data_IF_468428482507
#
_entry.id   IF_468428482507
#
_cell.length_a   1.000
_cell.length_b   1.000
_cell.length_c   1.000
_cell.angle_alpha   90.00
_cell.angle_beta   90.00
_cell.angle_gamma   90.00
#
_symmetry.space_group_name_H-M   'P 1'
#
loop_
_entity.id
_entity.type
_entity.pdbx_description
1 polymer ?
#
# COMPACT_ATOMS: atom_id res chain seq x y z
N UNK A 1 -51.10 44.25 34.37
CA UNK A 1 -50.68 42.91 34.36
C UNK A 1 -50.34 42.04 33.29
N UNK A 2 -49.64 42.78 32.38
CA UNK A 2 -49.93 42.15 30.61
C UNK A 2 -49.19 40.79 30.46
N UNK A 3 -49.56 39.26 30.42
CA UNK A 3 -48.90 38.37 30.24
C UNK A 3 -48.43 38.28 28.69
N UNK A 4 -46.69 38.59 28.63
CA UNK A 4 -46.66 38.34 27.22
C UNK A 4 -46.24 36.79 27.03
N UNK A 5 -47.24 35.96 25.95
CA UNK A 5 -46.76 34.28 25.50
C UNK A 5 -45.82 34.51 24.57
N UNK A 6 -44.97 33.99 25.01
CA UNK A 6 -43.70 33.47 23.90
C UNK A 6 -44.02 32.57 23.12
N UNK A 7 -44.18 32.68 22.10
CA UNK A 7 -44.58 31.35 20.92
C UNK A 7 -42.96 30.45 19.99
N UNK A 8 -43.03 29.96 21.07
CA UNK A 8 -41.48 29.24 20.14
C UNK A 8 -41.83 27.95 18.83
N UNK A 9 -41.44 28.56 18.02
CA UNK A 9 -41.48 28.26 16.58
C UNK A 9 -40.90 26.92 16.61
N UNK A 10 -41.20 25.59 16.69
CA UNK A 10 -40.57 24.64 16.76
C UNK A 10 -40.22 24.32 14.93
N UNK A 11 -39.14 24.41 14.50
CA UNK A 11 -38.98 24.48 12.90
C UNK A 11 -38.23 22.79 13.25
N UNK A 12 -39.29 21.88 12.66
CA UNK A 12 -39.13 20.62 12.09
C UNK A 12 -37.97 20.63 11.00
N UNK A 13 -36.76 19.95 11.02
CA UNK A 13 -35.49 20.31 9.94
C UNK A 13 -35.72 18.64 9.70
N UNK A 14 -37.00 18.30 8.51
CA UNK A 14 -36.68 16.95 8.07
C UNK A 14 -35.36 16.85 7.24
N UNK A 15 -34.52 15.96 7.96
CA UNK A 15 -33.34 15.01 7.59
C UNK A 15 -33.66 14.52 5.88
N UNK A 16 -33.75 14.66 5.08
CA UNK A 16 -33.84 13.63 3.81
C UNK A 16 -32.78 13.11 3.29
N UNK A 17 -32.23 11.30 4.11
CA UNK A 17 -31.42 11.06 3.66
C UNK A 17 -31.89 10.53 2.20
N UNK A 18 -30.95 11.46 1.07
CA UNK A 18 -30.63 10.82 -0.13
C UNK A 18 -29.79 10.35 0.24
N UNK A 19 -28.90 8.81 -0.63
CA UNK A 19 -28.28 8.34 -0.74
C UNK A 19 -27.69 8.61 -2.19
N UNK A 20 -26.68 9.52 -1.92
CA UNK A 20 -26.08 10.14 -2.96
C UNK A 20 -24.61 11.24 -2.66
N UNK A 21 -24.23 10.33 -1.70
CA UNK A 21 -22.44 11.05 -1.26
C UNK A 21 -21.60 10.92 -2.70
N UNK A 22 -22.26 11.36 -3.72
CA UNK A 22 -21.11 12.40 -4.43
C UNK A 22 -20.66 13.14 -3.79
N UNK A 23 -18.77 12.55 -3.16
CA UNK A 23 -17.81 13.63 -2.81
C UNK A 23 -17.72 14.66 -4.14
N UNK A 24 -17.96 15.89 -3.44
CA UNK A 24 -17.65 17.33 -4.55
C UNK A 24 -16.65 17.36 -5.03
N UNK A 25 -15.92 16.29 -6.08
CA UNK A 25 -14.77 16.34 -6.72
C UNK A 25 -14.16 17.68 -6.98
N UNK A 26 -14.06 18.64 -5.69
CA UNK A 26 -13.40 19.88 -6.15
C UNK A 26 -13.30 20.38 -4.61
N UNK A 27 -13.45 19.63 -3.93
CA UNK A 27 -12.60 19.73 -2.15
C UNK A 27 -11.22 19.44 -1.94
N UNK A 28 -10.33 19.94 -1.86
CA UNK A 28 -9.18 19.25 -1.11
C UNK A 28 -9.34 18.24 -0.07
N UNK A 29 -9.00 17.30 -0.63
CA UNK A 29 -8.82 16.21 0.77
C UNK A 29 -7.82 16.48 1.90
N UNK A 30 -6.99 17.52 1.82
CA UNK A 30 -6.74 18.13 2.60
C UNK A 30 -6.36 19.61 2.51
N UNK A 31 -6.87 19.59 3.59
CA UNK A 31 -6.54 21.44 3.76
C UNK A 31 -5.51 21.94 3.35
N UNK A 32 -5.33 22.78 2.25
CA UNK A 32 -4.09 23.69 1.90
C UNK A 32 -2.93 22.36 1.34
N UNK A 33 -3.43 21.39 0.80
CA UNK A 33 -2.12 20.15 0.50
C UNK A 33 -2.60 18.98 -0.94
N UNK A 34 -1.99 19.16 -1.37
CA UNK A 34 -2.46 18.10 -3.09
C UNK A 34 -2.16 17.06 -2.10
N UNK A 35 -3.25 16.08 -2.57
CA UNK A 35 -2.93 14.62 -2.19
C UNK A 35 -3.12 14.04 -3.74
N UNK A 36 -1.83 13.05 -4.15
CA UNK A 36 -1.53 12.27 -4.80
C UNK A 36 -1.82 10.13 -4.69
N UNK A 37 -2.44 10.02 -5.49
CA UNK A 37 -2.72 8.48 -5.54
C UNK A 37 -2.57 7.59 -6.39
N UNK A 38 -1.45 6.43 -6.69
CA UNK A 38 -1.08 5.85 -8.08
C UNK A 38 -2.17 4.27 -7.29
N UNK A 39 -2.47 4.51 -8.60
CA UNK A 39 -3.47 2.58 -8.87
C UNK A 39 -3.57 2.16 -10.37
N UNK A 40 -4.96 1.83 -10.49
CA UNK A 40 -5.48 1.31 -11.81
C UNK A 40 -7.10 0.82 -11.36
N UNK A 41 -7.68 1.24 -12.60
CA UNK A 41 -9.22 0.66 -12.51
C UNK A 41 -9.36 -0.60 -13.77
N UNK A 42 -10.12 -1.66 -13.38
CA UNK A 42 -10.40 -1.97 -14.57
C UNK A 42 -11.62 -2.14 -14.76
N UNK A 43 -12.43 -2.44 -16.05
CA UNK A 43 -13.53 -2.49 -16.42
C UNK A 43 -14.78 -3.82 -16.82
N UNK A 44 -13.37 -4.89 -15.49
CA UNK A 44 -14.56 -6.04 -15.27
C UNK A 44 -13.87 -7.15 -16.21
N UNK A 45 -13.71 -6.78 -17.66
CA UNK A 45 -13.47 -7.73 -18.46
C UNK A 45 -11.98 -7.97 -18.13
N UNK A 46 -11.07 -7.65 -17.62
CA UNK A 46 -9.80 -7.83 -16.89
C UNK A 46 -9.25 -6.74 -18.12
N UNK A 47 -9.45 -5.68 -18.37
CA UNK A 47 -8.76 -4.62 -19.07
C UNK A 47 -8.57 -4.07 -17.47
N UNK A 48 -7.20 -2.85 -17.46
CA UNK A 48 -6.77 -2.05 -17.06
C UNK A 48 -6.25 -0.87 -17.27
N UNK A 49 -6.73 -0.15 -16.54
CA UNK A 49 -6.17 1.42 -17.28
C UNK A 49 -4.92 2.32 -16.00
N UNK A 50 -4.29 2.44 -16.14
CA UNK A 50 -3.17 3.21 -14.86
C UNK A 50 -3.40 4.25 -14.58
N UNK A 51 -3.78 4.76 -13.74
CA UNK A 51 -4.65 6.12 -13.50
C UNK A 51 -3.91 6.67 -11.80
N UNK A 52 -3.19 8.05 -11.90
CA UNK A 52 -3.28 8.44 -10.92
C UNK A 52 -4.70 9.42 -10.08
N UNK A 53 -5.41 9.63 -8.90
CA UNK A 53 -5.91 10.45 -8.63
C UNK A 53 -5.46 11.55 -8.15
N UNK A 54 -5.52 13.01 -8.18
CA UNK A 54 -4.92 14.48 -7.15
C UNK A 54 -6.10 14.82 -6.78
N UNK A 55 -6.22 14.77 -5.65
CA UNK A 55 -7.46 15.42 -4.66
C UNK A 55 -8.50 14.66 -5.08
N UNK A 56 -8.61 13.21 -5.55
CA UNK A 56 -9.34 11.99 -5.48
C UNK A 56 -10.21 12.31 -6.84
N UNK A 57 -9.57 13.36 -8.08
CA UNK A 57 -9.97 13.52 -9.27
C UNK A 57 -8.94 12.52 -9.88
N UNK A 58 -9.53 11.79 -10.79
CA UNK A 58 -8.92 10.78 -11.51
C UNK A 58 -7.70 11.55 -12.87
N UNK A 59 -6.76 10.99 -13.27
CA UNK A 59 -6.00 11.11 -14.17
C UNK A 59 -5.72 10.07 -14.93
N UNK A 60 -6.01 9.57 -16.20
CA UNK A 60 -5.93 8.38 -16.50
C UNK A 60 -4.81 8.53 -17.56
N UNK A 61 -3.62 6.98 -17.63
CA UNK A 61 -2.43 7.33 -18.58
C UNK A 61 -2.75 6.24 -19.26
N UNK A 62 -3.30 5.14 -19.52
CA UNK A 62 -4.01 4.45 -20.58
C UNK A 62 -3.82 3.66 -20.10
N UNK A 63 -3.71 1.66 -20.75
CA UNK A 63 -4.10 0.81 -20.53
C UNK A 63 -2.77 0.47 -20.27
N UNK A 64 -3.21 -0.13 -18.21
CA UNK A 64 -2.00 -0.40 -17.81
C UNK A 64 -2.30 -0.61 -16.58
N UNK A 65 -1.15 -0.39 -15.49
CA UNK A 65 -1.10 -0.55 -14.00
C UNK A 65 0.14 0.37 -13.58
N UNK A 66 -0.12 1.46 -12.39
CA UNK A 66 0.55 1.93 -11.62
C UNK A 66 0.92 0.85 -10.47
N UNK A 67 2.41 1.14 -9.65
CA UNK A 67 2.55 0.82 -8.70
C UNK A 67 3.10 1.73 -7.32
N UNK A 68 3.56 2.74 -8.18
CA UNK A 68 4.23 3.56 -7.08
C UNK A 68 3.97 5.23 -7.69
N UNK A 69 4.08 6.24 -7.03
CA UNK A 69 4.20 7.32 -7.57
C UNK A 69 4.70 8.69 -6.31
N UNK A 70 6.08 9.43 -6.72
CA UNK A 70 6.57 10.84 -6.48
C UNK A 70 6.16 11.87 -6.68
N UNK A 71 5.76 12.68 -6.18
CA UNK A 71 5.89 14.28 -6.73
C UNK A 71 6.48 15.53 -6.61
N UNK A 72 7.70 15.84 -7.41
CA UNK A 72 8.82 16.50 -7.55
C UNK A 72 8.56 18.01 -7.63
N UNK A 73 8.48 19.03 -7.11
CA UNK A 73 8.50 20.12 -7.89
C UNK A 73 6.96 20.58 -8.82
N UNK A 74 5.83 20.02 -8.12
CA UNK A 74 4.88 20.04 -9.18
C UNK A 74 4.81 18.49 -10.28
N UNK A 75 5.79 18.12 -10.16
CA UNK A 75 5.42 16.99 -11.27
C UNK A 75 5.39 15.80 -11.26
N UNK A 76 4.83 14.52 -11.60
CA UNK A 76 4.12 13.94 -10.87
C UNK A 76 4.96 13.00 -12.12
N UNK A 77 5.70 11.84 -11.17
CA UNK A 77 6.66 10.67 -11.54
C UNK A 77 5.99 9.13 -11.14
N UNK A 78 5.40 8.45 -11.56
CA UNK A 78 4.83 7.10 -11.72
C UNK A 78 5.58 6.15 -11.88
N UNK A 79 5.59 4.85 -11.66
CA UNK A 79 5.87 3.59 -12.49
C UNK A 79 5.00 2.01 -12.26
N UNK A 80 4.79 2.10 -13.23
CA UNK A 80 3.98 0.50 -13.56
C UNK A 80 4.50 -0.42 -14.79
N UNK A 81 3.07 -0.77 -15.14
CA UNK A 81 3.30 -1.73 -16.47
C UNK A 81 2.05 -0.97 -17.39
N UNK A 82 2.59 -1.39 -19.17
CA UNK A 82 1.64 -0.62 -20.01
C UNK A 82 1.09 -2.14 -20.80
N UNK A 83 -0.09 -2.13 -21.18
CA UNK A 83 -0.28 -3.41 -22.16
C UNK A 83 0.64 -3.82 -23.70
N UNK A 84 1.24 -4.82 -23.10
CA UNK A 84 2.08 -5.19 -24.64
C UNK A 84 3.45 -4.55 -24.57
N UNK A 85 3.94 -4.19 -23.38
CA UNK A 85 5.25 -3.34 -23.10
C UNK A 85 5.50 -4.44 -21.42
N UNK A 86 7.09 -4.46 -21.24
CA UNK A 86 7.22 -4.73 -20.36
C UNK A 86 7.16 -3.33 -19.26
N UNK A 87 7.72 -3.09 -18.29
CA UNK A 87 7.47 -2.19 -17.12
C UNK A 87 8.18 -0.89 -17.93
N UNK A 88 7.50 0.24 -17.14
CA UNK A 88 7.41 1.69 -17.64
C UNK A 88 7.23 2.30 -16.36
N UNK A 89 7.80 3.87 -16.66
CA UNK A 89 7.86 4.81 -15.85
C UNK A 89 6.88 6.26 -16.27
N UNK A 90 6.56 6.80 -15.77
CA UNK A 90 5.58 8.35 -16.63
C UNK A 90 6.73 9.70 -15.86
N UNK A 91 6.51 10.78 -16.36
CA UNK A 91 6.44 11.96 -16.07
C UNK A 91 5.40 12.62 -16.72
N UNK A 92 4.68 12.97 -15.67
CA UNK A 92 3.23 13.62 -15.99
C UNK A 92 2.47 12.30 -16.65
N UNK A 93 2.03 12.57 -18.16
CA UNK A 93 1.67 12.03 -18.71
C UNK A 93 2.15 11.51 -19.95
N UNK A 94 4.12 11.30 -19.89
CA UNK A 94 4.70 11.04 -20.78
C UNK A 94 5.41 9.65 -20.44
N UNK A 95 5.22 8.75 -21.05
CA UNK A 95 5.39 7.14 -20.63
C UNK A 95 7.25 6.82 -21.19
N UNK A 96 7.83 6.23 -20.68
CA UNK A 96 9.40 6.01 -20.91
C UNK A 96 9.46 4.39 -20.97
N UNK A 97 9.84 3.55 -21.52
CA UNK A 97 9.99 2.27 -21.40
C UNK A 97 11.03 1.78 -20.53
N UNK A 98 10.89 0.65 -20.00
CA UNK A 98 12.37 0.65 -18.86
C UNK A 98 12.97 -1.06 -19.73
N UNK A 99 14.36 -0.77 -19.81
CA UNK A 99 14.99 -1.62 -20.36
C UNK A 99 15.12 -3.31 -19.54
N UNK A 100 14.50 -3.89 -20.84
CA UNK A 100 14.27 -5.78 -20.38
C UNK A 100 13.02 -6.31 -21.14
N UNK A 101 13.09 -6.92 -21.15
CA UNK A 101 12.04 -7.88 -22.20
C UNK A 101 10.86 -8.95 -21.31
N UNK A 102 10.97 -8.78 -19.89
CA UNK A 102 9.84 -9.60 -18.80
C UNK A 102 10.27 -8.56 -17.29
N UNK A 103 10.74 -6.91 -17.80
CA UNK A 103 10.66 -6.26 -16.84
C UNK A 103 9.56 -5.80 -16.37
N UNK A 104 9.45 -5.77 -14.70
CA UNK A 104 8.30 -5.62 -13.73
C UNK A 104 8.94 -4.25 -12.40
N UNK A 105 8.40 -3.47 -12.63
CA UNK A 105 8.85 -2.23 -12.10
C UNK A 105 7.74 -2.00 -10.92
N UNK A 106 8.42 -1.78 -10.16
CA UNK A 106 6.99 -1.40 -8.43
C UNK A 106 7.46 -0.32 -7.58
N UNK A 107 8.82 0.01 -7.39
CA UNK A 107 8.65 1.55 -7.02
C UNK A 107 9.64 2.82 -7.45
N UNK A 108 9.19 4.10 -7.34
CA UNK A 108 10.06 4.90 -8.24
C UNK A 108 10.77 6.10 -7.31
N UNK A 109 11.59 6.57 -7.24
CA UNK A 109 12.29 7.78 -6.43
C UNK A 109 13.43 8.43 -7.32
N UNK A 110 12.97 10.51 -7.47
CA UNK A 110 13.56 10.69 -8.17
C UNK A 110 14.52 11.74 -7.43
N UNK A 111 15.88 11.29 -7.96
CA UNK A 111 17.13 12.31 -7.44
C UNK A 111 18.01 13.47 -8.06
N UNK A 112 18.04 13.99 -8.06
CA UNK A 112 19.23 15.52 -8.70
C UNK A 112 18.66 15.34 -10.02
N UNK A 113 16.99 14.75 -10.62
CA UNK A 113 16.76 15.00 -12.28
C UNK A 113 16.68 13.90 -12.42
N UNK A 114 17.58 12.84 -12.02
CA UNK A 114 17.35 10.92 -12.66
C UNK A 114 16.11 10.58 -11.40
N UNK A 115 15.41 9.40 -12.43
CA UNK A 115 14.59 8.47 -12.22
C UNK A 115 15.05 7.84 -11.90
N UNK A 116 15.20 6.65 -10.62
CA UNK A 116 14.94 5.78 -10.35
C UNK A 116 14.17 4.31 -9.75
N UNK A 117 14.20 3.42 -10.42
CA UNK A 117 13.04 2.60 -10.51
C UNK A 117 13.38 0.89 -9.85
N UNK A 118 12.86 0.63 -9.21
CA UNK A 118 13.39 -0.84 -8.67
C UNK A 118 12.71 -2.45 -9.20
N UNK A 119 12.73 -2.99 -8.98
CA UNK A 119 11.80 -4.28 -9.93
C UNK A 119 12.97 -5.59 -10.00
N UNK A 120 12.06 -6.36 -11.31
CA UNK A 120 12.71 -7.18 -11.91
C UNK A 120 12.74 -7.67 -12.97
N UNK A 121 13.90 -8.01 -13.68
CA UNK A 121 13.98 -8.53 -14.99
C UNK A 121 15.05 -9.47 -14.92
N UNK A 122 15.13 -10.92 -15.27
CA UNK A 122 15.74 -11.76 -14.86
C UNK A 122 16.45 -12.14 -13.56
N UNK A 123 15.79 -11.53 -12.38
CA UNK A 123 16.15 -11.17 -11.32
C UNK A 123 15.70 -10.01 -10.48
N UNK A 124 16.49 -9.49 -9.29
CA UNK A 124 16.08 -7.90 -8.99
C UNK A 124 17.15 -7.25 -9.83
N UNK A 125 16.76 -6.25 -10.33
CA UNK A 125 17.11 -4.92 -10.70
C UNK A 125 16.90 -3.95 -10.02
N UNK A 126 17.46 -2.45 -10.55
CA UNK A 126 16.88 -1.37 -10.86
C UNK A 126 17.09 -0.87 -11.84
N UNK A 127 16.70 0.77 -12.33
CA UNK A 127 16.58 1.65 -13.36
C UNK A 127 17.17 2.55 -13.17
N UNK A 128 18.22 2.96 -13.91
CA UNK A 128 18.32 4.92 -13.46
C UNK A 128 17.65 5.31 -14.77
N UNK A 129 16.72 6.37 -14.89
CA UNK A 129 16.13 6.66 -16.02
C UNK A 129 15.51 5.47 -16.74
N UNK A 130 15.86 4.90 -17.60
CA UNK A 130 15.46 3.79 -18.82
C UNK A 130 16.30 2.84 -18.66
N UNK A 131 17.44 2.64 -18.26
CA UNK A 131 18.83 2.28 -17.68
C UNK A 131 18.71 0.81 -16.84
N UNK A 132 18.94 -0.38 -16.85
CA UNK A 132 19.36 -1.38 -16.01
C UNK A 132 20.42 -1.76 -15.59
N UNK A 133 20.37 -1.87 -14.15
CA UNK A 133 21.16 -2.03 -13.67
C UNK A 133 21.05 -3.10 -12.58
N UNK A 134 21.68 -4.87 -12.85
CA UNK A 134 21.25 -6.06 -12.41
C UNK A 134 21.89 -5.55 -11.12
N UNK A 135 20.89 -6.38 -9.76
CA UNK A 135 21.71 -6.41 -8.73
C UNK A 135 21.72 -7.95 -8.10
N UNK A 136 20.72 -8.80 -8.82
CA UNK A 136 20.71 -10.41 -8.41
C UNK A 136 20.40 -11.28 -9.57
N UNK A 137 20.38 -12.20 -9.86
CA UNK A 137 20.12 -13.54 -10.93
C UNK A 137 19.30 -13.99 -10.03
N UNK A 138 18.62 -14.80 -11.01
CA UNK A 138 17.55 -16.21 -10.60
C UNK A 138 16.40 -15.38 -9.73
N UNK A 139 15.75 -16.39 -9.04
CA UNK A 139 14.50 -15.56 -7.80
C UNK A 139 14.77 -14.65 -7.26
N UNK A 140 14.82 -13.51 -7.08
CA UNK A 140 15.09 -12.52 -6.79
C UNK A 140 13.99 -11.17 -7.32
N UNK A 141 13.55 -10.31 -6.61
CA UNK A 141 12.94 -9.03 -6.68
C UNK A 141 13.76 -7.87 -6.18
N UNK A 142 13.53 -6.55 -6.47
CA UNK A 142 13.49 -5.36 -5.56
C UNK A 142 12.39 -5.00 -5.85
N UNK A 143 11.60 -4.95 -4.54
CA UNK A 143 10.31 -3.83 -4.51
C UNK A 143 10.51 -2.35 -4.31
N UNK A 144 11.03 -2.11 -2.89
CA UNK A 144 10.89 -0.52 -3.01
C UNK A 144 12.50 0.01 -3.09
N UNK A 145 12.59 1.30 -3.65
CA UNK A 145 13.86 2.16 -3.81
C UNK A 145 13.83 3.36 -3.09
N UNK A 146 14.87 3.61 -2.37
CA UNK A 146 15.14 5.08 -2.34
C UNK A 146 16.65 5.70 -2.48
N UNK A 147 17.32 6.76 -2.81
CA UNK A 147 17.80 7.49 -2.74
C UNK A 147 18.69 8.79 -2.33
N UNK A 148 19.09 8.63 -1.43
CA UNK A 148 19.95 9.73 -0.41
C UNK A 148 20.44 10.96 -1.03
N UNK A 149 20.78 11.67 -0.08
CA UNK A 149 21.15 13.27 -0.74
C UNK A 149 22.27 13.18 -1.29
N UNK A 150 22.94 12.24 -1.00
CA UNK A 150 24.48 12.09 -1.55
C UNK A 150 24.62 10.87 -2.73
N UNK A 151 23.56 10.42 -3.08
CA UNK A 151 23.31 9.66 -4.36
C UNK A 151 23.93 8.43 -4.40
N UNK A 152 23.34 7.84 -2.83
CA UNK A 152 23.05 6.29 -2.21
C UNK A 152 21.73 5.67 -2.71
N UNK A 153 21.85 5.00 -3.63
CA UNK A 153 20.93 4.07 -3.89
C UNK A 153 20.42 2.67 -3.02
N UNK A 154 19.56 2.81 -2.40
CA UNK A 154 19.07 1.49 -1.62
C UNK A 154 18.31 1.06 -2.06
N UNK A 155 17.69 -0.21 -1.89
CA UNK A 155 16.74 -1.44 -2.53
C UNK A 155 16.62 -2.40 -1.75
N UNK A 156 15.27 -2.16 -1.69
CA UNK A 156 14.59 -3.84 -0.99
C UNK A 156 14.19 -4.58 -1.97
N UNK A 157 14.30 -5.79 -1.02
CA UNK A 157 13.44 -7.00 -1.76
C UNK A 157 13.84 -8.11 -1.18
N UNK A 158 14.20 -9.09 -2.08
CA UNK A 158 14.04 -10.49 -1.62
C UNK A 158 15.42 -11.00 -2.86
N UNK A 159 15.72 -12.38 -1.98
CA UNK A 159 16.43 -13.39 -3.50
C UNK A 159 16.06 -14.44 -2.56
N UNK A 160 16.10 -15.98 -3.65
CA UNK A 160 15.97 -17.67 -2.84
C UNK A 160 17.47 -17.82 -3.12
N UNK A 161 18.07 -18.35 -1.73
CA UNK A 161 19.19 -18.79 -1.82
C UNK A 161 19.23 -20.61 -2.50
N UNK A 162 20.31 -21.48 -2.00
CA UNK A 162 20.47 -22.39 -2.75
C UNK A 162 19.36 -23.51 -2.16
N UNK A 163 18.83 -23.20 -0.70
CA UNK A 163 17.89 -23.99 -0.22
C UNK A 163 16.37 -23.54 -0.15
N UNK A 164 16.07 -23.06 -1.42
CA UNK A 164 14.98 -22.72 -1.29
C UNK A 164 13.98 -21.64 -0.17
N UNK A 165 15.16 -20.98 0.33
CA UNK A 165 14.60 -20.05 1.50
C UNK A 165 14.52 -18.47 0.89
N UNK A 166 13.56 -17.46 1.04
CA UNK A 166 12.93 -16.59 0.91
C UNK A 166 13.90 -15.43 1.57
N UNK A 167 14.84 -14.44 1.37
CA UNK A 167 15.92 -13.89 2.52
C UNK A 167 15.45 -12.78 2.23
N UNK A 168 14.73 -12.14 3.22
CA UNK A 168 14.61 -10.56 2.87
C UNK A 168 16.28 -10.08 2.44
N UNK A 169 16.25 -9.18 1.68
CA UNK A 169 17.64 -8.16 1.20
C UNK A 169 17.59 -6.79 1.15
N UNK A 170 18.62 -6.26 1.59
CA UNK A 170 18.75 -4.91 0.65
C UNK A 170 19.96 -4.79 0.07
N UNK A 171 19.91 -4.05 -0.97
CA UNK A 171 21.05 -3.40 -1.70
C UNK A 171 21.49 -1.99 -1.42
N UNK A 172 22.65 -2.04 -1.05
CA UNK A 172 23.24 -0.46 -1.41
C UNK A 172 24.08 -0.48 -2.07
N UNK A 173 24.02 0.69 -3.44
CA UNK A 173 25.19 0.77 -4.63
C UNK A 173 25.19 -0.30 -5.56
N UNK A 174 24.05 -1.53 -5.32
CA UNK A 174 24.47 -2.67 -5.97
C UNK A 174 25.13 -3.83 -5.20
N UNK A 175 25.62 -3.18 -3.68
CA UNK A 175 25.99 -4.62 -2.52
C UNK A 175 24.55 -5.09 -1.96
N UNK A 176 24.45 -6.43 -2.50
CA UNK A 176 23.67 -7.01 -1.20
C UNK A 176 24.27 -7.11 0.09
N UNK A 177 23.02 -7.30 0.76
CA UNK A 177 22.94 -7.71 2.15
C UNK A 177 22.09 -8.41 2.80
N UNK A 178 21.73 -9.48 3.94
CA UNK A 178 20.85 -9.86 4.22
C UNK A 178 20.09 -8.68 5.37
N UNK A 179 19.02 -8.99 5.44
CA UNK A 179 17.81 -8.30 6.44
C UNK A 179 17.72 -9.66 7.58
N UNK A 180 17.29 -9.51 8.73
CA UNK A 180 16.91 -10.79 9.47
C UNK A 180 15.20 -11.32 9.50
N UNK A 181 15.52 -12.60 9.58
CA UNK A 181 14.47 -13.20 9.37
C UNK A 181 14.29 -14.15 10.49
N UNK A 182 13.25 -15.04 11.44
CA UNK A 182 13.24 -15.60 11.90
C UNK A 182 13.65 -17.50 11.51
N UNK A 183 14.51 -17.78 12.31
CA UNK A 183 14.93 -19.03 11.99
C UNK A 183 14.35 -20.04 11.58
N UNK A 184 14.66 -21.08 10.45
CA UNK A 184 13.73 -21.35 9.53
C UNK A 184 12.44 -21.02 8.67
N UNK A 185 12.56 -19.78 9.19
CA UNK A 185 11.51 -19.22 8.24
C UNK A 185 11.84 -18.19 7.05
N UNK A 186 10.86 -17.71 6.15
CA UNK A 186 11.35 -17.02 5.48
C UNK A 186 11.26 -15.37 5.39
N UNK A 187 11.27 -14.25 4.22
CA UNK A 187 10.67 -12.60 4.23
C UNK A 187 10.55 -12.11 2.89
N UNK A 188 10.18 -10.68 3.54
CA UNK A 188 11.13 -10.20 1.83
C UNK A 188 10.48 -8.51 2.27
N UNK A 189 11.18 -7.34 1.89
CA UNK A 189 11.09 -6.34 2.27
C UNK A 189 9.64 -5.71 1.08
N UNK A 190 9.25 -4.69 1.27
CA UNK A 190 7.88 -4.22 0.42
C UNK A 190 8.13 -2.87 -0.27
N UNK A 191 8.78 -2.30 1.01
CA UNK A 191 8.94 -0.97 0.73
C UNK A 191 10.71 -0.34 1.57
N UNK A 192 11.00 0.64 1.10
CA UNK A 192 12.19 1.39 1.52
C UNK A 192 12.24 2.84 1.96
N UNK A 193 12.36 3.58 2.61
CA UNK A 193 12.03 5.13 3.06
C UNK A 193 13.37 5.33 3.78
N UNK A 194 13.92 7.00 3.32
CA UNK A 194 15.40 7.16 4.21
C UNK A 194 15.05 8.30 4.69
N UNK A 195 15.44 8.44 6.34
CA UNK A 195 15.31 9.68 6.89
C UNK A 195 16.51 9.99 7.63
N UNK A 196 16.98 10.85 7.60
CA UNK A 196 18.05 11.49 8.07
C UNK A 196 19.44 10.88 7.74
N UNK A 197 19.41 10.50 6.04
CA UNK A 197 20.19 9.57 6.11
C UNK A 197 20.08 7.88 6.42
N UNK A 198 18.96 7.92 7.13
CA UNK A 198 18.69 6.12 8.17
C UNK A 198 17.91 5.63 6.72
N UNK A 199 18.18 4.17 6.37
CA UNK A 199 17.19 3.90 5.13
C UNK A 199 16.37 2.95 6.31
N UNK A 200 15.29 2.79 6.28
CA UNK A 200 13.86 1.90 7.24
C UNK A 200 13.35 1.17 6.23
N UNK A 201 13.25 -0.19 5.81
CA UNK A 201 12.67 -1.08 5.30
C UNK A 201 11.25 -1.93 5.71
N UNK A 202 10.41 -1.85 5.01
CA UNK A 202 8.65 -2.44 5.25
C UNK A 202 8.56 -3.75 4.61
N UNK A 203 7.95 -4.71 5.05
CA UNK A 203 7.36 -5.78 4.62
C UNK A 203 7.37 -7.01 5.56
N UNK A 204 7.34 -8.19 5.26
CA UNK A 204 7.10 -9.20 6.44
C UNK A 204 8.69 -10.50 6.19
N UNK A 205 7.66 -10.84 7.52
CA UNK A 205 8.54 -12.55 7.64
C UNK A 205 7.47 -13.53 7.99
N UNK A 206 8.24 -14.69 7.23
CA UNK A 206 7.36 -15.90 7.64
C UNK A 206 7.80 -16.82 8.74
N UNK A 207 7.19 -17.35 9.43
CA UNK A 207 7.49 -17.64 11.11
C UNK A 207 7.03 -19.26 10.96
N UNK A 208 7.32 -19.89 11.21
CA UNK A 208 6.97 -21.38 11.29
C UNK A 208 6.27 -21.96 12.18
N UNK A 209 5.17 -22.67 12.16
CA UNK A 209 3.69 -22.70 13.18
C UNK A 209 3.49 -24.00 12.96
N UNK A 210 3.53 -24.50 14.10
CA UNK A 210 3.40 -26.23 13.78
C UNK A 210 1.59 -26.66 13.71
N UNK A 211 0.91 -25.35 14.00
CA UNK A 211 -0.60 -25.45 14.08
C UNK A 211 -0.79 -25.23 12.38
N UNK A 212 -0.31 -24.19 11.44
CA UNK A 212 -0.94 -23.60 10.55
C UNK A 212 0.22 -23.29 9.65
N UNK A 213 1.27 -23.93 9.61
CA UNK A 213 2.27 -23.95 8.31
C UNK A 213 3.91 -22.65 8.58
N UNK A 214 3.50 -21.74 8.07
CA UNK A 214 4.31 -20.21 7.88
C UNK A 214 3.25 -18.87 8.08
N UNK A 215 3.78 -18.44 9.10
CA UNK A 215 2.65 -17.22 8.99
C UNK A 215 3.24 -16.12 8.81
N UNK A 216 2.60 -14.91 8.29
CA UNK A 216 3.59 -13.83 8.02
C UNK A 216 2.89 -12.97 9.13
N UNK A 217 4.11 -12.04 9.52
CA UNK A 217 4.66 -11.19 10.34
C UNK A 217 4.43 -10.05 9.42
N UNK A 218 4.10 -9.15 9.75
CA UNK A 218 3.99 -8.09 9.25
C UNK A 218 5.22 -7.01 10.14
N UNK A 219 6.61 -6.45 9.70
CA UNK A 219 7.76 -6.26 9.98
C UNK A 219 8.43 -5.14 9.00
N UNK A 220 9.00 -4.46 10.23
CA UNK A 220 10.10 -3.54 9.47
C UNK A 220 11.46 -3.72 10.24
N UNK A 221 12.84 -3.34 9.44
CA UNK A 221 13.91 -2.82 9.92
C UNK A 221 14.70 -1.52 9.67
N UNK A 222 15.76 -1.21 10.59
CA UNK A 222 16.28 -0.50 10.65
C UNK A 222 17.84 -0.60 11.47
N UNK A 223 18.97 0.05 10.59
CA UNK A 223 20.36 -0.59 10.95
C UNK A 223 20.51 -2.22 10.67
N UNK A 224 20.43 -2.88 11.98
CA UNK A 224 20.20 -4.44 12.01
C UNK A 224 19.51 -4.77 12.60
N UNK A 225 18.11 -3.88 13.34
CA UNK A 225 17.21 -4.55 14.39
C UNK A 225 15.95 -4.43 13.34
N UNK A 226 15.40 -5.64 14.03
CA UNK A 226 13.83 -6.01 13.08
C UNK A 226 12.91 -5.64 14.44
N UNK A 227 12.15 -5.15 14.17
CA UNK A 227 10.53 -5.06 15.27
C UNK A 227 9.52 -5.73 13.96
N UNK A 228 8.61 -6.70 14.78
CA UNK A 228 7.56 -7.61 14.41
C UNK A 228 6.11 -6.03 14.71
N UNK A 229 5.65 -6.12 13.94
CA UNK A 229 4.00 -5.67 14.21
C UNK A 229 3.31 -6.44 15.20
N UNK A 230 3.22 -7.80 14.29
CA UNK A 230 2.00 -9.03 14.24
C UNK A 230 3.14 -9.94 15.45
N UNK A 231 2.16 -10.37 16.42
CA UNK A 231 2.88 -11.81 16.95
C UNK A 231 2.43 -12.84 16.31
N UNK A 232 2.82 -13.02 15.23
CA UNK A 232 2.14 -14.23 14.78
C UNK A 232 1.04 -15.02 15.11
N UNK A 233 -0.01 -15.48 14.08
CA UNK A 233 -1.26 -16.18 14.62
C UNK A 233 -1.43 -16.84 15.09
N UNK A 234 -3.06 -17.99 15.55
CA UNK A 234 -2.52 -19.03 16.08
C UNK A 234 -4.32 -19.25 16.28
N UNK A 235 -4.89 -20.45 16.29
CA UNK A 235 -6.25 -20.46 16.40
C UNK A 235 -6.81 -19.88 17.44
N UNK A 236 -5.99 -19.81 18.70
CA UNK A 236 -6.91 -19.20 19.77
C UNK A 236 -6.67 -17.59 19.64
N UNK A 237 -6.10 -16.69 18.62
CA UNK A 237 -6.44 -15.69 18.10
C UNK A 237 -7.02 -15.30 17.50
N UNK A 238 -7.80 -16.05 16.45
CA UNK A 238 -8.27 -15.78 15.35
C UNK A 238 -7.61 -15.02 14.54
N UNK A 239 -6.19 -14.92 14.19
CA UNK A 239 -5.63 -14.45 13.39
C UNK A 239 -4.63 -15.36 12.91
N UNK A 240 -4.61 -14.93 11.16
CA UNK A 240 -3.66 -15.98 10.77
C UNK A 240 -2.22 -15.63 10.57
N UNK A 241 -2.30 -13.97 10.33
CA UNK A 241 -0.77 -12.93 10.34
C UNK A 241 -1.19 -11.73 9.58
N UNK A 242 -0.52 -11.40 9.31
CA UNK A 242 -0.32 -9.89 8.52
C UNK A 242 1.29 -9.48 8.39
N UNK A 243 0.88 -8.45 6.99
CA UNK A 243 1.98 -8.25 5.96
C UNK A 243 1.90 -6.73 6.42
N UNK A 244 3.10 -6.15 5.67
CA UNK A 244 3.63 -4.29 6.01
C UNK A 244 3.68 -4.09 4.49
N UNK A 245 3.09 -3.48 3.65
CA UNK A 245 3.53 -3.00 2.54
C UNK A 245 4.21 -1.86 2.11
N UNK A 246 3.59 -0.58 2.89
CA UNK A 246 4.34 0.26 2.73
C UNK A 246 4.71 0.91 4.55
N UNK A 247 5.37 2.58 3.65
CA UNK A 247 5.73 2.80 5.22
C UNK A 247 5.93 4.41 5.23
N UNK A 248 5.92 5.04 6.20
CA UNK A 248 6.73 6.73 6.32
C UNK A 248 7.14 6.77 7.69
N UNK A 249 7.85 7.51 7.36
CA UNK A 249 8.73 7.64 9.12
C UNK A 249 9.01 9.27 8.87
N UNK A 250 8.93 10.01 10.41
CA UNK A 250 8.45 11.71 10.74
C UNK A 250 9.42 11.47 11.69
N UNK A 251 10.30 12.23 11.53
CA UNK A 251 11.45 11.90 12.99
C UNK A 251 11.45 10.69 13.11
N UNK A 252 11.01 10.65 15.02
CA UNK A 252 10.92 9.30 15.83
C UNK A 252 9.84 8.72 15.51
N UNK A 253 8.63 8.82 14.89
CA UNK A 253 7.02 8.43 14.56
C UNK A 253 7.74 7.40 13.24
N UNK A 254 7.17 5.97 13.59
CA UNK A 254 7.36 5.45 12.54
C UNK A 254 5.67 4.47 11.81
N UNK A 255 5.29 5.13 11.33
CA UNK A 255 3.72 4.97 10.54
C UNK A 255 4.47 3.62 9.24
N UNK A 256 3.12 2.33 9.21
CA UNK A 256 3.13 1.52 8.74
C UNK A 256 2.35 0.87 7.80
N UNK A 257 1.63 1.25 7.03
CA UNK A 257 0.32 0.26 5.96
C UNK A 257 0.54 -1.18 5.93
N UNK A 258 -0.93 -1.78 5.61
CA UNK A 258 -0.88 -3.12 5.90
C UNK A 258 -2.16 -4.03 5.95
N UNK A 259 -2.01 -4.92 5.95
CA UNK A 259 -2.91 -6.02 6.32
C UNK A 259 -2.76 -6.86 7.43
N UNK A 260 -3.98 -7.08 7.93
CA UNK A 260 -3.73 -8.89 8.39
C UNK A 260 -5.41 -9.41 8.57
N UNK A 261 -4.71 -10.90 8.39
CA UNK A 261 -5.30 -11.89 7.77
C UNK A 261 -5.92 -12.38 9.29
N UNK A 262 -7.55 -12.74 9.71
CA UNK A 262 -8.17 -13.94 10.45
C UNK A 262 -8.68 -14.77 9.48
N UNK A 263 -8.64 -15.84 10.71
CA UNK A 263 -9.46 -17.12 10.08
C UNK A 263 -10.75 -16.89 10.96
N UNK A 264 -11.80 -17.47 9.60
CA UNK A 264 -12.95 -17.87 9.78
C UNK A 264 -13.79 -17.96 10.89
N UNK A 265 -14.49 -17.66 11.80
CA UNK A 265 -14.68 -18.06 13.39
C UNK A 265 -15.84 -19.83 12.96
N UNK A 266 -15.47 -20.95 13.97
CA UNK A 266 -16.03 -21.90 13.20
C UNK A 266 -17.46 -21.71 13.81
N UNK A 267 -18.71 -21.96 13.03
CA UNK A 267 -19.92 -22.41 13.12
C UNK A 267 -20.54 -23.60 12.42
N UNK A 268 -20.63 -24.55 13.57
CA UNK A 268 -21.08 -25.95 13.15
C UNK A 268 -22.44 -25.92 12.09
N UNK A 269 -23.17 -24.66 12.65
CA UNK A 269 -24.41 -24.43 11.68
C UNK A 269 -24.58 -23.98 10.00
N UNK A 270 -23.28 -23.84 9.82
CA UNK A 270 -23.23 -22.44 8.47
C UNK A 270 -22.73 -23.33 7.33
N UNK A 271 -23.17 -23.47 6.11
CA UNK A 271 -23.18 -24.29 4.96
C UNK A 271 -21.50 -25.02 4.87
N UNK A 272 -20.65 -24.02 5.02
CA UNK A 272 -18.98 -24.07 4.71
C UNK A 272 -18.50 -24.52 6.53
N UNK A 273 -19.02 -24.64 7.49
CA UNK A 273 -18.44 -24.61 8.80
C UNK A 273 -17.95 -23.37 9.04
N UNK A 274 -17.85 -22.41 8.72
CA UNK A 274 -17.44 -20.83 8.88
C UNK A 274 -18.44 -19.90 8.92
N UNK A 275 -18.81 -18.70 10.38
CA UNK A 275 -19.19 -18.03 10.68
C UNK A 275 -19.32 -16.51 9.32
N UNK A 276 -20.19 -16.75 8.62
CA UNK A 276 -20.07 -15.49 7.67
C UNK A 276 -19.70 -14.07 8.27
N UNK A 277 -19.05 -13.65 7.57
CA UNK A 277 -18.21 -12.23 7.81
C UNK A 277 -17.31 -12.73 8.90
N UNK A 278 -16.51 -13.73 9.33
CA UNK A 278 -15.99 -13.80 10.39
C UNK A 278 -13.91 -13.91 10.06
N UNK A 279 -13.77 -14.14 8.95
CA UNK A 279 -12.49 -14.60 8.37
C UNK A 279 -12.36 -13.50 7.08
N UNK A 280 -11.29 -13.65 6.92
CA UNK A 280 -10.96 -12.58 5.66
C UNK A 280 -9.21 -11.44 5.93
N UNK A 281 -9.18 -10.71 5.28
CA UNK A 281 -7.85 -9.89 5.47
C UNK A 281 -8.64 -7.86 5.48
N UNK A 282 -7.91 -7.79 6.59
CA UNK A 282 -8.27 -6.50 6.60
C UNK A 282 -7.25 -5.66 6.53
N UNK A 283 -7.58 -4.29 6.29
CA UNK A 283 -6.36 -3.05 6.28
C UNK A 283 -6.46 -2.53 7.60
N UNK A 284 -4.94 -2.49 7.93
CA UNK A 284 -4.31 -1.48 9.37
C UNK A 284 -3.10 -0.57 8.84
N UNK A 285 -2.99 0.14 9.42
CA UNK A 285 -1.85 0.71 10.36
C UNK A 285 -1.43 0.40 11.33
N UNK A 286 0.02 1.28 11.61
CA UNK A 286 0.67 0.51 12.93
C UNK A 286 1.29 1.80 13.00
N UNK A 287 1.77 2.48 13.77
CA UNK A 287 2.02 3.47 14.41
C UNK A 287 2.64 3.45 15.74
N UNK A 288 4.54 3.76 15.79
CA UNK A 288 5.13 3.52 16.83
C UNK A 288 5.11 1.93 17.75
N UNK A 289 4.25 0.96 16.34
CA UNK A 289 4.31 -0.33 16.51
C UNK A 289 2.56 -0.83 17.34
N UNK A 290 1.94 0.39 17.51
CA UNK A 290 0.46 0.14 17.75
C UNK A 290 -0.06 -0.11 16.61
N UNK A 291 -1.52 -0.99 16.44
CA UNK A 291 -2.34 -1.24 15.57
C UNK A 291 -3.45 -0.13 15.73
N UNK A 292 -3.59 -0.09 13.95
CA UNK A 292 -4.61 1.26 14.24
C UNK A 292 -5.71 0.15 13.49
N UNK A 293 -7.11 -0.32 13.32
CA UNK A 293 -8.01 -0.74 12.57
C UNK A 293 -8.67 0.29 11.61
N UNK A 294 -8.08 0.36 10.05
CA UNK A 294 -9.12 1.23 9.15
C UNK A 294 -10.76 0.99 8.99
N UNK A 295 -11.00 -0.23 9.39
CA UNK A 295 -12.68 -0.33 9.04
C UNK A 295 -13.28 -0.35 10.67
N UNK A 296 -13.05 0.61 10.98
CA UNK A 296 -13.76 0.85 12.49
C UNK A 296 -14.77 -0.52 12.91
N UNK A 297 -14.27 -1.29 12.74
CA UNK A 297 -15.18 -3.01 13.69
C UNK A 297 -16.28 -3.18 12.72
N UNK A 298 -16.77 -2.57 12.02
CA UNK A 298 -17.69 -2.66 10.81
C UNK A 298 -17.16 -3.90 10.18
N UNK A 299 -17.51 -5.27 10.41
CA UNK A 299 -17.72 -6.71 9.99
C UNK A 299 -18.15 -6.90 8.65
N UNK A 300 -19.56 -6.07 9.03
CA UNK A 300 -20.95 -6.85 7.84
C UNK A 300 -20.59 -6.88 6.77
N UNK A 301 -20.17 -5.89 5.73
CA UNK A 301 -20.22 -6.02 4.27
C UNK A 301 -18.90 -6.29 3.76
N UNK A 302 -18.02 -6.31 4.20
CA UNK A 302 -16.61 -5.70 3.76
C UNK A 302 -15.59 -6.86 3.69
N UNK A 303 -15.34 -7.90 2.90
CA UNK A 303 -14.94 -9.44 3.51
C UNK A 303 -13.34 -9.26 3.10
N UNK A 304 -12.65 -8.18 2.29
CA UNK A 304 -11.40 -8.09 2.21
C UNK A 304 -10.73 -6.93 1.94
N UNK A 305 -9.97 -6.05 2.46
CA UNK A 305 -9.24 -4.80 2.32
C UNK A 305 -7.72 -4.69 2.25
N UNK A 306 -7.16 -4.22 2.19
CA UNK A 306 -5.81 -3.71 2.17
C UNK A 306 -5.39 -2.67 2.26
N UNK A 307 -4.54 -2.17 2.91
CA UNK A 307 -3.52 -0.82 3.14
C UNK A 307 -2.57 -1.00 2.26
N UNK A 308 -2.03 -0.24 1.18
CA UNK A 308 -0.87 -0.34 0.68
C UNK A 308 0.11 0.08 0.93
N UNK A 309 -0.22 1.55 0.88
CA UNK A 309 1.02 2.76 1.76
C UNK A 309 0.31 3.57 2.34
N UNK A 310 1.43 4.62 2.99
CA UNK A 310 0.67 5.75 3.99
C UNK A 310 2.28 6.53 4.02
N UNK A 311 1.01 7.62 3.92
CA UNK A 311 2.09 8.92 3.74
C UNK A 311 1.37 9.92 5.29
N UNK A 312 2.43 10.81 6.00
CA UNK A 312 1.95 11.65 6.90
C UNK A 312 2.22 13.41 6.70
N UNK A 313 1.55 13.82 6.87
CA UNK A 313 1.92 15.50 6.94
C UNK A 313 0.84 16.71 7.55
N UNK A 314 1.81 17.27 8.03
CA UNK A 314 0.47 18.18 9.02
C UNK A 314 -0.28 17.86 9.66
N UNK A 315 -0.01 16.36 10.50
CA UNK A 315 -0.64 15.66 11.39
C UNK A 315 -2.07 15.06 11.01
N UNK A 316 -2.12 15.19 9.49
CA UNK A 316 -2.79 14.13 8.65
C UNK A 316 -1.96 13.11 8.31
N UNK A 317 -2.93 11.70 8.39
CA UNK A 317 -2.59 10.16 8.16
C UNK A 317 -3.12 9.89 6.96
N UNK A 318 -3.24 9.85 5.70
CA UNK A 318 -3.56 8.93 4.34
C UNK A 318 -2.79 7.89 4.20
N UNK A 319 -3.82 6.55 3.79
CA UNK A 319 -3.26 5.25 3.69
C UNK A 319 -4.16 5.13 2.21
N UNK A 320 -3.63 4.87 1.45
CA UNK A 320 -3.46 4.03 -0.10
C UNK A 320 -4.28 2.90 0.17
N UNK A 321 -5.44 2.25 -0.68
CA UNK A 321 -5.79 1.04 -0.59
C UNK A 321 -6.87 0.19 -1.69
N UNK A 322 -7.45 -0.80 -0.70
CA UNK A 322 -8.46 -1.14 -1.40
C UNK A 322 -9.79 -2.03 -0.65
N UNK A 323 -10.76 -1.98 -0.81
CA UNK A 323 -12.02 -2.27 -0.23
C UNK A 323 -12.90 -3.58 -1.10
N UNK A 324 -12.84 -4.24 -0.91
CA UNK A 324 -14.32 -5.18 -1.40
C UNK A 324 -15.48 -4.84 -0.69
N UNK A 325 -16.65 -4.39 -1.68
CA UNK A 325 -17.86 -4.58 -1.40
C UNK A 325 -18.42 -5.55 -2.06
N UNK A 326 -19.50 -6.25 -0.96
CA UNK A 326 -20.06 -7.55 -0.94
C UNK A 326 -20.69 -8.67 -1.95
N UNK A 327 -20.00 -7.43 -3.14
CA UNK A 327 -20.32 -8.76 -4.63
C UNK A 327 -19.17 -8.92 -5.27
N UNK A 328 -18.10 -9.20 -4.63
CA UNK A 328 -16.70 -9.51 -5.00
C UNK A 328 -16.13 -8.76 -5.52
N UNK A 329 -16.07 -6.94 -5.61
CA UNK A 329 -15.62 -6.04 -6.12
C UNK A 329 -14.80 -5.55 -5.76
N UNK A 330 -12.92 -5.26 -5.25
CA UNK A 330 -12.46 -4.31 -5.01
C UNK A 330 -12.40 -3.35 -5.89
N UNK A 331 -12.54 -2.07 -4.85
CA UNK A 331 -12.59 -0.66 -5.04
C UNK A 331 -11.47 -0.02 -4.86
N UNK A 332 -11.01 1.46 -5.60
CA UNK A 332 -9.51 1.70 -4.87
C UNK A 332 -10.29 2.65 -3.83
N UNK A 333 -9.64 2.90 -2.68
CA UNK A 333 -9.97 3.73 -1.32
C UNK A 333 -8.68 4.32 -1.19
N UNK A 334 -9.11 5.22 -0.10
CA UNK A 334 -8.19 6.03 0.67
C UNK A 334 -8.65 6.20 2.20
N UNK A 335 -8.04 6.14 3.21
CA UNK A 335 -7.96 6.52 4.79
C UNK A 335 -7.60 7.81 5.14
N UNK A 336 -8.45 8.97 5.48
CA UNK A 336 -7.80 9.79 6.12
C UNK A 336 -7.99 10.08 7.26
N UNK A 337 -7.16 10.19 8.00
CA UNK A 337 -7.41 9.89 10.01
C UNK A 337 -8.31 8.74 10.21
N UNK A 338 -8.11 7.70 9.43
CA UNK A 338 -9.18 6.40 9.62
C UNK A 338 -10.33 6.58 9.16
N UNK A 339 -11.02 7.60 8.33
CA UNK A 339 -11.87 8.12 7.64
C UNK A 339 -12.25 7.95 6.12
N UNK A 340 -12.93 6.42 5.82
CA UNK A 340 -12.74 5.89 4.64
C UNK A 340 -13.20 6.63 3.19
N UNK A 341 -12.99 6.94 2.16
CA UNK A 341 -13.42 7.46 1.13
C UNK A 341 -13.03 6.47 -0.22
N UNK A 342 -13.87 5.95 -0.64
CA UNK A 342 -13.59 5.33 -1.93
C UNK A 342 -13.57 6.51 -3.24
N UNK A 343 -12.52 6.17 -4.02
CA UNK A 343 -11.88 6.81 -5.29
C UNK A 343 -12.75 6.82 -5.99
N UNK A 344 -13.24 7.39 -7.20
CA UNK A 344 -14.28 7.47 -8.69
C UNK A 344 -13.74 6.18 -9.00
N UNK A 345 -15.40 5.46 -9.00
CA UNK A 345 -15.77 4.44 -9.61
C UNK A 345 -16.80 3.37 -8.54
N UNK A 346 -18.15 3.80 -8.05
CA UNK A 346 -19.04 3.40 -8.21
C UNK A 346 -19.03 2.05 -9.09
N UNK A 347 -18.73 0.69 -8.26
CA UNK A 347 -18.80 -0.17 -9.47
C UNK A 347 -17.53 -0.69 -10.27
N UNK A 348 -16.94 0.38 -10.29
CA UNK A 348 -14.96 -0.61 -11.31
C UNK A 348 -14.21 -1.07 -10.45
N UNK A 349 -13.62 -2.38 -10.45
CA UNK A 349 -12.44 -3.08 -9.98
C UNK A 349 -11.55 -1.85 -9.84
N UNK A 350 -10.67 -1.99 -8.80
CA UNK A 350 -9.35 -1.14 -9.05
C UNK A 350 -8.80 -0.75 -7.74
N UNK A 351 -7.42 -0.65 -7.60
CA UNK A 351 -6.33 -0.62 -6.53
C UNK A 351 -6.05 0.58 -6.26
N UNK A 352 -6.17 1.43 -5.28
CA UNK A 352 -4.94 2.62 -5.03
C UNK A 352 -3.72 2.02 -4.12
N UNK A 353 -2.71 2.13 -5.04
CA UNK A 353 -0.93 1.56 -4.38
C UNK A 353 -0.47 2.51 -3.55
N UNK A 354 -0.15 3.73 -3.88
CA UNK A 354 0.27 4.46 -3.66
C UNK A 354 0.10 5.77 -2.94
N UNK A 355 0.58 6.78 -1.95
CA UNK A 355 -0.09 7.36 -1.67
C UNK A 355 1.50 8.72 -1.74
N UNK A 356 0.64 10.26 -1.80
CA UNK A 356 2.01 11.23 -1.80
C UNK A 356 1.47 12.34 -1.17
N UNK A 357 2.01 13.44 -0.26
CA UNK A 357 1.61 14.26 0.03
C UNK A 357 2.13 15.57 -0.14
N UNK A 358 2.19 16.49 -1.18
CA UNK A 358 2.84 17.42 -1.35
C UNK A 358 3.03 18.53 -0.58
#
# INVERSE_FOLDING_TARGET
MKKLFTLILLTLISISCTDNDTVDVGSEMIPGRDVYIAGYISDGAGNTTACYWKNGKRVDLGPGELEDLVVVDGTVYSVGWTFGASASYWIDNESFDLEGSGAEAYSIDVHDGDVYTAGRDDGACYWKNTKKIKLSGGDSSGYGISVRDNGDVFVGGYYQNNHHYVIPAKWKNGNRSNLTRPSGGDGEVQDVVIVDGTPYFFGMTLRPNNEVGLVPKASYWYGNNRKDLTNGGGFNEMIYGGEAYGGFVDGSDIYVAGKIDHFGQYCEECPDNTLPGSGGSYAHYWHNGNKFDLLGGVWTDMWVSTAYDIAVKDGFIVVSGDVATGTETQVPAVWINGELTKLEGDNTHGVAKAVFID
#
